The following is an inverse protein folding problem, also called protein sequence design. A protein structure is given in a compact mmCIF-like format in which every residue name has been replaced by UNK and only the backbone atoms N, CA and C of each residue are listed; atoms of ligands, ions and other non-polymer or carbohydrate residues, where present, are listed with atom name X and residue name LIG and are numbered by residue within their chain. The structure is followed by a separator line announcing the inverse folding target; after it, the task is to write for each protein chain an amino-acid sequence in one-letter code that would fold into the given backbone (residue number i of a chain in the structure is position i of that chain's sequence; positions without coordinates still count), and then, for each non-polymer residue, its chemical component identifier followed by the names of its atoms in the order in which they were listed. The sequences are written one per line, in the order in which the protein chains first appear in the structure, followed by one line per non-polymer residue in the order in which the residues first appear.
data_IF_725549005221
#
_entry.id   IF_725549005221
#
_cell.length_a   1.000
_cell.length_b   1.000
_cell.length_c   1.000
_cell.angle_alpha   90.00
_cell.angle_beta   90.00
_cell.angle_gamma   90.00
#
_symmetry.space_group_name_H-M   'P 1'
#
loop_
_entity.id
_entity.type
_entity.pdbx_description
1 polymer ?
#
# COMPACT_ATOMS: atom_id res chain seq x y z
N UNK A 1 -23.40 20.67 -7.42
CA UNK A 1 -23.19 19.57 -7.81
C UNK A 1 -21.71 18.75 -7.53
N UNK A 2 -20.63 20.22 -7.74
CA UNK A 2 -19.40 20.25 -7.30
C UNK A 2 -18.78 19.42 -6.13
N UNK A 3 -19.37 20.18 -4.92
CA UNK A 3 -19.15 19.58 -3.47
C UNK A 3 -19.75 18.34 -3.32
N UNK A 4 -20.34 17.48 -3.69
CA UNK A 4 -20.83 16.37 -3.49
C UNK A 4 -20.16 15.22 -4.51
N UNK A 5 -19.13 15.44 -5.28
CA UNK A 5 -18.24 14.42 -5.66
C UNK A 5 -16.65 14.56 -5.06
N UNK A 6 -16.75 15.47 -4.01
CA UNK A 6 -15.34 15.68 -4.02
C UNK A 6 -15.11 14.80 -2.55
N UNK A 7 -16.22 14.47 -1.45
CA UNK A 7 -16.37 13.96 -0.72
C UNK A 7 -16.26 12.30 -1.17
N UNK A 8 -17.37 12.09 -2.13
CA UNK A 8 -17.71 10.80 -2.48
C UNK A 8 -15.82 9.90 -2.67
N UNK A 9 -15.26 11.19 -3.71
CA UNK A 9 -13.73 10.83 -4.19
C UNK A 9 -12.81 10.48 -2.79
N UNK A 10 -13.52 11.16 -1.75
CA UNK A 10 -12.37 11.43 -0.44
C UNK A 10 -12.50 9.62 -0.06
N UNK A 11 -13.35 9.25 0.53
CA UNK A 11 -13.98 8.22 0.85
C UNK A 11 -13.47 7.06 0.17
N UNK A 12 -13.31 6.69 -1.20
CA UNK A 12 -13.14 5.91 -1.86
C UNK A 12 -11.60 5.91 -2.08
N UNK A 13 -10.93 7.13 -1.86
CA UNK A 13 -9.06 7.28 -1.49
C UNK A 13 -9.19 6.21 -0.46
N UNK A 14 -9.62 6.73 0.60
CA UNK A 14 -9.25 6.34 1.92
C UNK A 14 -9.65 4.97 2.11
N UNK A 15 -10.58 4.56 1.25
CA UNK A 15 -10.71 3.10 1.64
C UNK A 15 -10.11 2.19 0.53
N UNK A 16 -9.36 3.01 -0.38
CA UNK A 16 -8.56 2.21 -1.35
C UNK A 16 -7.09 1.96 -0.92
N UNK A 17 -6.84 2.96 -0.13
CA UNK A 17 -5.14 3.19 0.50
C UNK A 17 -5.08 2.00 1.85
N UNK A 18 -6.05 2.09 2.81
CA UNK A 18 -6.29 1.20 3.66
C UNK A 18 -6.44 -0.27 3.31
N UNK A 19 -7.08 -0.62 1.83
CA UNK A 19 -7.50 -2.18 1.25
C UNK A 19 -5.54 -2.43 0.88
N UNK A 20 -5.10 -1.65 0.25
CA UNK A 20 -3.85 -1.95 -0.06
C UNK A 20 -2.88 -1.98 0.89
N UNK A 21 -3.00 -1.36 1.72
CA UNK A 21 -2.14 -1.55 3.45
C UNK A 21 -2.54 -3.07 4.13
N UNK A 22 -3.16 -3.01 4.22
CA UNK A 22 -4.00 -4.85 4.49
C UNK A 22 -4.06 -5.54 4.07
N UNK A 23 -3.37 -5.73 2.60
CA UNK A 23 -3.24 -6.39 1.56
C UNK A 23 -1.46 -7.28 1.69
N UNK A 24 -0.23 -5.70 2.07
CA UNK A 24 0.79 -5.44 2.41
C UNK A 24 0.77 -6.17 3.53
N UNK A 25 0.15 -6.10 4.76
CA UNK A 25 0.52 -6.51 5.97
C UNK A 25 -0.17 -7.53 6.33
N UNK A 26 -1.18 -8.25 5.34
CA UNK A 26 -1.49 -10.10 4.96
C UNK A 26 -0.44 -10.51 5.10
N UNK A 27 0.38 -9.79 3.57
CA UNK A 27 1.44 -10.94 3.14
C UNK A 27 2.74 -10.71 3.79
N UNK A 28 2.93 -9.87 5.06
CA UNK A 28 3.89 -10.10 5.77
C UNK A 28 3.74 -10.89 6.70
N UNK A 29 2.46 -10.28 7.40
CA UNK A 29 2.03 -11.48 8.55
C UNK A 29 2.16 -12.49 8.18
N UNK A 30 1.40 -12.92 6.82
CA UNK A 30 1.81 -14.92 6.47
C UNK A 30 3.30 -15.30 6.40
N UNK A 31 4.31 -14.07 5.67
CA UNK A 31 5.60 -14.18 5.42
C UNK A 31 6.52 -14.34 6.52
N UNK A 32 5.98 -13.96 8.04
CA UNK A 32 6.47 -14.12 9.23
C UNK A 32 5.86 -15.61 9.59
N UNK A 33 5.08 -15.69 9.30
CA UNK A 33 4.32 -17.16 9.84
C UNK A 33 4.93 -18.12 9.50
N UNK A 34 5.55 -18.26 8.11
CA UNK A 34 5.79 -19.24 7.28
C UNK A 34 7.20 -19.44 8.39
N UNK A 35 8.03 -18.04 8.51
CA UNK A 35 9.67 -18.40 8.93
C UNK A 35 9.48 -19.36 9.85
N UNK A 36 8.52 -18.82 11.33
CA UNK A 36 8.88 -19.15 12.29
C UNK A 36 8.21 -20.76 12.80
N UNK A 37 7.40 -21.09 11.34
CA UNK A 37 6.86 -22.40 11.41
C UNK A 37 8.06 -23.25 10.60
N UNK A 38 8.92 -22.88 9.87
CA UNK A 38 10.11 -23.36 9.05
C UNK A 38 11.66 -23.71 10.65
N UNK A 39 11.53 -22.55 10.90
CA UNK A 39 12.36 -22.48 12.54
C UNK A 39 12.24 -23.55 13.34
N UNK A 40 11.00 -23.44 13.24
CA UNK A 40 10.36 -24.48 14.42
C UNK A 40 10.48 -26.17 14.37
N UNK A 41 10.28 -26.25 13.08
CA UNK A 41 10.17 -27.74 11.90
C UNK A 41 12.06 -27.92 12.08
N UNK A 42 13.14 -27.13 12.20
CA UNK A 42 14.34 -27.07 12.09
C UNK A 42 14.77 -27.31 13.75
N UNK A 43 14.57 -26.17 14.46
CA UNK A 43 14.56 -26.58 16.00
C UNK A 43 14.00 -28.14 16.56
N UNK A 44 13.06 -28.55 16.14
CA UNK A 44 12.70 -30.02 16.57
C UNK A 44 13.54 -30.98 16.19
N UNK A 45 14.22 -30.63 14.88
CA UNK A 45 15.46 -32.01 14.31
C UNK A 45 16.68 -31.67 14.52
N UNK A 46 17.39 -30.88 15.83
CA UNK A 46 18.47 -30.79 16.11
C UNK A 46 18.72 -32.16 17.05
N UNK A 47 19.16 -33.25 15.80
CA UNK A 47 19.98 -34.14 15.65
C UNK A 47 21.58 -33.94 15.30
N UNK A 48 22.17 -34.03 16.25
CA UNK A 48 23.82 -33.81 15.93
C UNK A 48 24.58 -34.74 14.58
N UNK A 49 23.65 -35.73 14.28
CA UNK A 49 23.58 -37.25 13.11
C UNK A 49 23.41 -36.60 11.86
N UNK A 50 22.25 -35.30 11.56
CA UNK A 50 21.65 -35.13 10.30
C UNK A 50 23.29 -34.35 9.57
N UNK A 51 23.97 -34.04 9.99
CA UNK A 51 25.54 -33.80 9.22
C UNK A 51 25.99 -34.58 8.47
N UNK A 52 26.16 -36.17 9.31
CA UNK A 52 27.09 -37.02 8.37
C UNK A 52 26.18 -37.97 7.74
N UNK A 53 24.64 -37.35 7.12
CA UNK A 53 23.72 -38.59 5.90
C UNK A 53 23.70 -37.15 4.84
N UNK A 54 24.34 -36.13 4.80
CA UNK A 54 24.21 -35.03 3.91
C UNK A 54 24.52 -36.05 2.45
N UNK A 55 23.32 -35.81 1.70
CA UNK A 55 23.51 -36.59 -0.39
C UNK A 55 24.05 -35.09 -1.01
N UNK A 56 24.63 -35.20 -1.80
CA UNK A 56 25.41 -34.81 -3.15
C UNK A 56 24.25 -33.79 -3.91
N UNK A 57 23.31 -33.96 -3.54
CA UNK A 57 22.11 -33.75 -4.78
C UNK A 57 20.72 -33.05 -4.14
N UNK A 58 20.40 -32.94 -2.47
CA UNK A 58 18.91 -32.69 -2.10
C UNK A 58 19.69 -31.81 -0.52
N UNK A 59 19.47 -30.38 -0.93
CA UNK A 59 19.70 -29.49 -0.04
C UNK A 59 18.71 -29.75 1.44
N UNK A 60 19.40 -29.93 2.40
CA UNK A 60 18.95 -30.28 3.54
C UNK A 60 18.40 -28.86 4.38
N UNK A 61 17.79 -28.28 4.51
CA UNK A 61 17.27 -27.29 5.46
C UNK A 61 18.02 -27.50 7.06
N UNK A 62 18.75 -26.51 7.71
CA UNK A 62 19.24 -27.16 8.93
C UNK A 62 19.54 -25.91 9.52
N UNK A 63 20.03 -25.45 11.20
CA UNK A 63 20.43 -24.75 11.95
C UNK A 63 21.90 -25.51 11.96
N UNK A 64 22.70 -24.12 12.05
CA UNK A 64 24.11 -24.69 12.16
C UNK A 64 24.48 -23.34 13.10
N UNK A 65 25.16 -23.65 14.91
CA UNK A 65 25.55 -22.97 15.79
C UNK A 65 26.90 -23.28 16.36
N UNK A 66 27.64 -22.35 15.82
CA UNK A 66 29.67 -22.26 16.02
C UNK A 66 30.14 -20.90 15.67
N UNK A 67 31.49 -20.96 16.34
CA UNK A 67 32.53 -19.94 15.91
C UNK A 67 32.74 -19.44 14.55
N UNK A 68 32.40 -18.73 13.87
CA UNK A 68 33.69 -17.94 12.62
C UNK A 68 34.64 -17.68 12.95
N UNK A 69 35.03 -19.21 11.50
CA UNK A 69 36.48 -19.19 11.02
C UNK A 69 36.78 -18.45 9.83
N UNK A 70 38.03 -18.06 9.61
CA UNK A 70 37.78 -17.46 8.00
C UNK A 70 38.18 -18.14 7.32
N UNK A 71 38.27 -18.80 6.12
CA UNK A 71 38.92 -19.53 5.36
C UNK A 71 40.54 -18.84 4.92
N UNK A 72 40.39 -17.39 4.65
CA UNK A 72 41.45 -16.83 3.91
C UNK A 72 41.66 -15.94 5.05
N UNK A 73 42.90 -14.58 4.53
CA UNK A 73 43.01 -13.43 5.66
C UNK A 73 41.41 -12.81 5.75
N UNK A 74 41.82 -12.44 6.97
CA UNK A 74 40.49 -11.71 7.90
C UNK A 74 40.64 -10.40 7.15
N UNK A 75 39.58 -9.60 6.98
CA UNK A 75 39.46 -8.44 7.33
C UNK A 75 39.84 -7.40 8.31
N UNK A 76 40.83 -6.80 8.23
CA UNK A 76 41.33 -5.89 9.55
C UNK A 76 40.05 -4.50 9.41
N UNK A 77 40.35 -3.92 10.69
CA UNK A 77 39.28 -2.96 10.95
C UNK A 77 40.23 -1.82 10.31
N UNK A 78 39.41 -0.84 9.72
CA UNK A 78 39.60 0.84 9.07
C UNK A 78 40.39 1.34 10.27
N UNK A 79 39.37 1.58 11.60
CA UNK A 79 39.10 2.33 12.63
C UNK A 79 39.76 2.25 13.96
N UNK A 80 39.53 0.35 14.43
CA UNK A 80 39.99 -0.26 15.47
C UNK A 80 41.60 -1.14 15.19
N UNK A 81 42.71 -0.46 16.10
CA UNK A 81 43.62 -1.80 15.63
C UNK A 81 43.67 -3.08 16.19
N UNK A 82 43.91 -3.95 16.07
CA UNK A 82 43.99 -5.30 15.92
C UNK A 82 42.69 -6.15 16.06
N UNK A 83 41.83 -5.53 15.37
CA UNK A 83 40.81 -5.69 15.49
C UNK A 83 40.11 -6.66 14.03
N UNK A 84 39.52 -7.71 13.56
CA UNK A 84 39.82 -8.37 12.16
C UNK A 84 38.68 -9.00 12.15
N UNK A 85 37.95 -9.04 11.25
CA UNK A 85 36.53 -10.01 10.88
C UNK A 85 36.42 -10.37 9.67
N UNK A 86 35.38 -11.09 9.12
CA UNK A 86 35.23 -12.03 8.06
C UNK A 86 34.06 -10.97 7.01
N UNK A 87 33.43 -10.36 7.87
CA UNK A 87 32.19 -9.57 7.00
C UNK A 87 32.77 -8.23 7.96
N UNK A 88 32.88 -7.20 6.63
CA UNK A 88 32.83 -5.66 7.28
C UNK A 88 32.31 -4.62 6.21
N UNK A 89 31.29 -3.65 7.36
CA UNK A 89 30.00 -3.04 6.34
C UNK A 89 30.73 -1.18 7.21
N UNK A 90 30.90 -0.97 6.11
CA UNK A 90 31.33 0.52 5.98
C UNK A 90 29.99 1.87 5.74
N UNK A 91 29.72 2.19 6.23
CA UNK A 91 28.49 2.68 6.26
C UNK A 91 28.79 4.66 6.36
N UNK A 92 28.76 4.88 5.65
CA UNK A 92 29.00 7.14 5.95
C UNK A 92 27.24 7.47 5.15
N UNK A 93 26.97 7.56 6.88
CA UNK A 93 25.25 8.49 6.72
C UNK A 93 25.46 10.20 6.90
N UNK A 94 24.49 10.80 6.41
CA UNK A 94 24.05 12.39 6.29
C UNK A 94 22.76 12.20 7.58
N UNK A 95 23.37 13.05 8.38
CA UNK A 95 21.99 12.79 9.55
C UNK A 95 21.38 14.58 9.62
N UNK A 96 19.99 14.39 8.79
CA UNK A 96 18.93 15.49 8.76
C UNK A 96 17.86 15.48 9.54
N UNK A 97 17.26 16.81 9.82
CA UNK A 97 15.72 16.94 10.43
C UNK A 97 15.34 17.14 9.09
N UNK A 98 14.35 16.60 8.47
CA UNK A 98 12.78 16.80 7.93
C UNK A 98 12.15 16.91 7.88
N UNK A 99 10.87 18.12 7.44
CA UNK A 99 9.56 18.56 7.32
C UNK A 99 8.66 17.79 7.10
N UNK A 100 7.54 17.06 7.45
CA UNK A 100 6.58 16.39 6.55
C UNK A 100 5.69 17.71 6.15
N UNK A 101 4.77 17.76 5.09
CA UNK A 101 3.61 18.01 4.87
C UNK A 101 2.21 18.39 5.69
N UNK A 102 2.68 18.15 7.11
CA UNK A 102 2.14 18.05 8.16
C UNK A 102 3.02 19.35 8.95
N UNK A 103 3.82 19.62 8.56
CA UNK A 103 4.74 20.27 9.52
C UNK A 103 5.49 20.19 10.69
N UNK A 104 5.57 18.77 10.51
CA UNK A 104 6.30 18.14 12.13
C UNK A 104 7.96 17.49 11.47
N UNK A 105 8.81 18.08 12.69
CA UNK A 105 9.86 17.71 12.21
C UNK A 105 10.64 16.37 12.95
N UNK A 106 11.62 15.53 12.32
CA UNK A 106 12.25 14.31 12.25
C UNK A 106 13.44 14.08 12.16
N UNK A 107 14.11 13.40 12.86
CA UNK A 107 15.56 12.85 12.54
C UNK A 107 15.45 11.88 11.19
N UNK A 108 15.80 11.80 10.23
CA UNK A 108 16.05 11.22 8.95
C UNK A 108 17.61 10.91 8.92
N UNK A 109 18.29 9.64 8.74
CA UNK A 109 19.44 9.22 8.25
C UNK A 109 19.53 8.67 7.07
N UNK A 110 20.33 9.24 6.59
CA UNK A 110 20.67 9.53 4.54
C UNK A 110 22.01 8.58 4.26
N UNK A 111 21.54 7.34 3.94
CA UNK A 111 22.89 7.16 3.68
C UNK A 111 23.85 7.46 2.65
N UNK A 112 25.17 7.54 2.43
CA UNK A 112 25.63 8.62 1.60
C UNK A 112 26.25 7.65 0.88
N UNK A 113 27.13 6.49 1.25
CA UNK A 113 28.17 5.71 1.01
C UNK A 113 28.11 4.26 1.73
N UNK A 114 27.65 3.22 1.28
CA UNK A 114 27.62 1.72 2.29
C UNK A 114 28.57 0.43 0.93
N UNK A 115 29.60 0.22 1.74
CA UNK A 115 30.91 -1.18 1.08
C UNK A 115 30.37 -2.02 2.13
N UNK A 116 30.16 -3.44 1.32
CA UNK A 116 30.33 -4.35 2.26
C UNK A 116 31.97 -5.12 1.77
N UNK A 117 32.65 -5.68 3.00
CA UNK A 117 33.97 -6.46 2.30
C UNK A 117 33.24 -8.11 3.05
N UNK A 118 33.66 -8.69 2.02
CA UNK A 118 33.31 -9.93 2.64
C UNK A 118 34.50 -11.33 2.09
N UNK A 119 35.02 -11.78 3.32
CA UNK A 119 35.78 -12.80 2.94
C UNK A 119 35.07 -14.41 3.31
N UNK A 120 35.60 -15.33 2.55
CA UNK A 120 35.03 -16.88 2.57
C UNK A 120 35.48 -17.43 3.78
N UNK A 121 34.37 -17.40 4.69
CA UNK A 121 34.50 -17.93 5.87
C UNK A 121 33.46 -19.31 6.65
N UNK A 122 33.91 -19.87 7.14
CA UNK A 122 32.88 -21.23 7.64
C UNK A 122 32.20 -21.30 9.43
N UNK A 123 31.34 -21.34 9.35
CA UNK A 123 30.76 -21.90 10.74
C UNK A 123 31.60 -22.92 11.24
N UNK A 124 31.81 -23.12 12.86
CA UNK A 124 32.72 -24.64 12.97
C UNK A 124 31.54 -25.54 14.00
N UNK A 125 31.40 -26.29 13.74
CA UNK A 125 30.39 -27.11 14.72
C UNK A 125 31.22 -28.77 14.99
N UNK A 126 31.33 -28.85 16.26
CA UNK A 126 32.26 -30.12 16.74
C UNK A 126 33.51 -30.04 15.65
N UNK A 127 33.35 -31.40 14.97
CA UNK A 127 34.28 -31.78 13.84
C UNK A 127 34.56 -31.29 12.66
N UNK A 128 33.05 -30.80 12.46
CA UNK A 128 32.45 -30.17 10.75
C UNK A 128 32.69 -29.03 10.74
N UNK A 129 33.25 -28.44 9.35
CA UNK A 129 33.93 -26.77 9.33
C UNK A 129 32.33 -27.06 7.77
N UNK A 130 31.24 -26.12 7.94
CA UNK A 130 30.51 -25.38 6.89
C UNK A 130 30.89 -24.26 6.24
N UNK A 131 31.09 -24.04 5.35
CA UNK A 131 31.60 -22.89 4.59
C UNK A 131 29.93 -22.22 4.45
N UNK A 132 30.16 -20.63 4.60
CA UNK A 132 28.96 -20.08 4.14
C UNK A 132 29.23 -19.49 2.96
N UNK A 133 28.15 -19.77 1.94
CA UNK A 133 27.58 -19.13 0.63
C UNK A 133 26.61 -17.51 0.84
N UNK A 134 27.02 -16.67 -0.13
CA UNK A 134 26.28 -15.90 -0.48
C UNK A 134 25.83 -14.71 0.66
N UNK A 135 26.55 -14.64 1.53
CA UNK A 135 26.23 -14.10 3.16
C UNK A 135 25.15 -12.75 3.05
N UNK A 136 25.69 -12.16 1.57
CA UNK A 136 24.95 -10.67 1.43
C UNK A 136 23.31 -10.96 1.08
N UNK A 137 23.20 -11.76 0.72
CA UNK A 137 21.65 -12.53 0.35
C UNK A 137 20.63 -13.29 1.60
N UNK A 138 21.53 -12.61 2.91
CA UNK A 138 20.88 -13.11 4.23
C UNK A 138 19.31 -11.91 4.10
N UNK A 139 18.54 -12.92 4.73
CA UNK A 139 17.13 -11.92 5.24
C UNK A 139 17.52 -10.93 6.30
N UNK A 140 18.33 -11.79 7.58
CA UNK A 140 19.25 -10.99 8.20
C UNK A 140 20.78 -11.34 8.41
N UNK A 141 20.95 -10.31 8.27
CA UNK A 141 22.74 -10.47 9.17
C UNK A 141 23.11 -9.60 10.10
N UNK A 142 23.68 -9.80 11.05
CA UNK A 142 23.86 -9.12 12.66
C UNK A 142 24.93 -9.18 11.79
N UNK A 143 25.63 -7.94 12.37
CA UNK A 143 27.04 -7.47 11.85
C UNK A 143 26.90 -6.19 13.51
N UNK A 144 28.53 -6.68 14.44
CA UNK A 144 28.23 -5.51 15.58
C UNK A 144 29.18 -4.46 15.02
N UNK A 145 28.68 -4.07 15.16
CA UNK A 145 29.39 -2.40 15.10
C UNK A 145 30.55 -1.62 16.02
N UNK A 146 31.91 -1.83 15.32
CA UNK A 146 32.89 -1.92 15.62
C UNK A 146 33.86 -0.31 15.88
N UNK A 147 33.35 0.84 15.26
CA UNK A 147 33.39 1.96 14.85
C UNK A 147 32.33 2.68 15.25
N UNK A 148 31.89 3.92 15.38
CA UNK A 148 30.88 4.76 15.11
C UNK A 148 31.51 6.22 15.73
N UNK A 149 31.47 6.85 14.75
CA UNK A 149 32.09 8.50 14.64
C UNK A 149 30.82 9.39 14.45
N UNK A 150 30.64 10.34 14.93
CA UNK A 150 29.84 11.39 14.61
C UNK A 150 30.83 12.88 14.44
N UNK A 151 30.35 13.14 13.52
CA UNK A 151 30.81 14.79 12.92
C UNK A 151 29.92 15.50 13.37
N UNK A 152 29.84 16.84 13.94
CA UNK A 152 28.95 17.63 13.48
C UNK A 152 29.04 18.46 12.51
N UNK A 153 28.13 19.09 11.98
CA UNK A 153 27.98 20.13 10.73
C UNK A 153 28.03 21.58 11.76
N UNK A 154 28.89 22.56 11.88
CA UNK A 154 28.68 23.78 12.21
C UNK A 154 28.63 24.62 11.11
N UNK A 155 26.64 25.05 10.98
CA UNK A 155 25.96 25.94 10.32
C UNK A 155 26.32 27.03 10.49
N UNK A 156 26.93 28.20 9.31
CA UNK A 156 26.59 29.52 9.92
C UNK A 156 24.56 30.11 10.06
N UNK A 157 24.89 31.30 11.11
CA UNK A 157 23.65 31.75 11.07
C UNK A 157 23.01 32.34 9.36
N UNK A 158 23.33 32.33 8.70
CA UNK A 158 22.70 31.95 6.84
C UNK A 158 22.36 30.83 6.59
N UNK A 159 23.21 29.93 6.79
CA UNK A 159 22.63 28.25 6.55
C UNK A 159 21.47 27.93 7.56
N UNK A 160 21.65 28.34 8.88
CA UNK A 160 20.16 28.18 9.67
C UNK A 160 18.84 28.50 9.31
N UNK A 161 19.10 29.90 8.97
CA UNK A 161 18.06 30.66 8.27
C UNK A 161 17.44 29.61 6.68
N UNK A 162 18.34 29.40 5.73
CA UNK A 162 18.37 28.65 4.82
C UNK A 162 17.28 27.33 4.87
N UNK A 163 17.48 26.45 5.81
CA UNK A 163 17.33 25.52 6.50
C UNK A 163 16.00 25.47 6.84
N UNK A 164 15.47 26.68 7.68
CA UNK A 164 13.83 26.84 8.24
C UNK A 164 12.89 26.71 6.93
N UNK A 165 13.35 27.62 5.52
CA UNK A 165 12.48 27.87 4.62
C UNK A 165 12.45 26.56 3.73
N UNK A 166 13.73 25.78 3.93
CA UNK A 166 13.53 24.90 2.59
C UNK A 166 13.04 23.14 3.57
N UNK A 167 12.51 23.09 4.62
CA UNK A 167 12.21 22.07 5.67
C UNK A 167 13.04 20.83 6.18
N UNK A 168 14.31 21.38 5.47
CA UNK A 168 15.76 20.22 5.51
C UNK A 168 16.45 20.92 6.93
N UNK A 169 17.32 20.23 7.57
CA UNK A 169 18.30 21.29 8.31
C UNK A 169 19.18 19.56 8.49
N UNK A 170 20.57 19.92 7.82
CA UNK A 170 21.27 19.02 8.54
C UNK A 170 22.03 19.37 9.63
N UNK A 171 22.63 18.54 10.29
CA UNK A 171 23.22 18.64 11.52
C UNK A 171 24.69 17.60 11.94
N UNK A 172 24.61 16.75 10.89
CA UNK A 172 26.16 16.23 11.17
C UNK A 172 25.91 15.08 9.90
N UNK A 173 27.32 14.29 10.05
CA UNK A 173 27.74 12.79 9.18
C UNK A 173 28.04 11.91 9.95
N UNK A 174 27.43 10.59 10.19
CA UNK A 174 28.00 9.48 10.80
C UNK A 174 28.65 8.74 10.00
N UNK A 175 29.88 8.07 10.55
CA UNK A 175 30.53 7.33 9.54
C UNK A 175 30.39 6.07 11.09
N UNK A 176 29.76 5.03 10.15
CA UNK A 176 29.97 3.81 11.43
C UNK A 176 30.89 2.35 10.58
N UNK A 177 31.22 1.48 11.15
CA UNK A 177 32.13 0.67 10.72
C UNK A 177 31.44 -1.11 11.44
N UNK A 178 30.70 -1.53 10.90
CA UNK A 178 29.92 -2.53 11.48
C UNK A 178 31.01 -4.32 10.98
N UNK A 179 31.12 -5.24 12.09
CA UNK A 179 31.87 -6.03 11.63
C UNK A 179 31.58 -7.60 12.67
N UNK A 180 31.00 -8.98 11.30
CA UNK A 180 31.05 -9.74 12.24
C UNK A 180 32.71 -10.37 12.04
N UNK A 181 32.97 -10.27 13.68
CA UNK A 181 34.38 -10.73 14.04
C UNK A 181 34.91 -12.11 13.99
N UNK A 182 35.85 -12.74 13.77
CA UNK A 182 36.61 -13.71 13.54
C UNK A 182 36.03 -14.95 15.09
N UNK A 183 35.73 -16.02 15.42
CA UNK A 183 35.58 -16.25 16.48
C UNK A 183 34.02 -16.33 17.39
N UNK A 184 33.06 -15.14 16.75
CA UNK A 184 32.05 -14.75 17.21
C UNK A 184 31.37 -15.78 17.26
N UNK A 185 30.29 -16.12 17.97
CA UNK A 185 29.74 -17.87 17.82
C UNK A 185 28.23 -17.12 16.80
N UNK A 186 27.98 -17.59 15.95
CA UNK A 186 26.50 -17.15 15.10
C UNK A 186 25.61 -18.66 15.03
N UNK A 187 24.53 -17.90 14.32
CA UNK A 187 23.41 -19.16 14.42
C UNK A 187 23.17 -18.75 12.58
N UNK A 188 24.05 -19.77 11.60
CA UNK A 188 23.28 -19.93 10.36
C UNK A 188 22.61 -20.83 10.25
N UNK A 189 21.53 -20.12 9.55
CA UNK A 189 19.92 -21.02 8.98
C UNK A 189 20.07 -20.73 7.54
N UNK A 190 19.89 -22.06 7.16
CA UNK A 190 20.03 -22.53 5.70
C UNK A 190 20.14 -23.51 4.81
N UNK A 191 20.17 -24.02 3.78
CA UNK A 191 19.98 -24.96 2.79
C UNK A 191 21.65 -25.80 2.83
N UNK A 192 21.83 -27.00 4.07
CA UNK A 192 23.36 -27.32 3.44
C UNK A 192 23.37 -28.67 2.56
N UNK A 193 24.39 -28.40 1.59
CA UNK A 193 24.72 -28.89 0.86
C UNK A 193 25.85 -29.06 0.67
N UNK A 194 26.63 -30.65 -0.07
CA UNK A 194 27.73 -31.06 -0.25
C UNK A 194 28.34 -30.24 -1.34
N UNK A 195 29.09 -29.94 -1.65
CA UNK A 195 30.12 -29.47 -2.85
C UNK A 195 31.09 -30.84 -3.74
N UNK A 196 31.27 -30.55 -4.68
CA UNK A 196 31.47 -31.46 -5.27
C UNK A 196 32.69 -32.25 -4.59
N UNK A 197 33.77 -30.88 -3.82
CA UNK A 197 35.02 -31.30 -3.34
C UNK A 197 34.69 -32.42 -2.12
N UNK A 198 33.82 -32.26 -1.50
CA UNK A 198 33.44 -32.88 -0.56
C UNK A 198 33.19 -31.73 0.46
N UNK A 199 33.23 -30.51 0.73
CA UNK A 199 33.19 -29.33 1.55
C UNK A 199 31.55 -29.46 1.86
N UNK A 200 31.49 -28.94 2.97
CA UNK A 200 29.61 -28.64 3.36
C UNK A 200 29.86 -26.75 2.90
N UNK A 201 28.35 -27.14 2.90
CA UNK A 201 28.16 -25.27 2.62
C UNK A 201 26.74 -25.26 2.95
N UNK A 202 26.78 -23.39 3.85
CA UNK A 202 25.34 -23.67 3.85
C UNK A 202 25.10 -22.35 3.08
N UNK A 203 24.13 -22.60 2.03
CA UNK A 203 23.66 -22.02 0.93
C UNK A 203 22.39 -21.23 1.09
N UNK A 204 21.76 -20.01 0.54
CA UNK A 204 20.78 -19.67 0.43
C UNK A 204 19.66 -20.97 0.05
N UNK A 205 18.27 -21.07 0.82
CA UNK A 205 17.13 -22.23 0.07
C UNK A 205 16.97 -21.34 -0.92
N UNK A 206 16.52 -22.98 -1.53
CA UNK A 206 15.99 -22.73 -3.19
C UNK A 206 14.15 -22.47 -2.26
N UNK A 207 13.76 -21.34 -2.41
CA UNK A 207 12.48 -21.04 -2.38
C UNK A 207 12.30 -19.88 -1.15
N UNK A 208 10.63 -19.79 -0.43
CA UNK A 208 10.29 -18.95 0.54
C UNK A 208 10.73 -19.10 1.81
N UNK A 209 11.93 -20.01 2.25
CA UNK A 209 12.62 -19.82 3.67
C UNK A 209 13.42 -18.71 3.76
N UNK A 210 13.30 -19.07 4.62
CA UNK A 210 14.69 -17.87 5.82
C UNK A 210 16.12 -17.71 5.38
N UNK A 211 16.89 -17.30 5.07
CA UNK A 211 18.67 -17.07 5.32
C UNK A 211 18.72 -16.63 6.45
N UNK A 212 19.11 -17.05 7.27
CA UNK A 212 19.85 -15.76 8.54
C UNK A 212 21.18 -16.37 9.06
N UNK A 213 21.77 -15.22 9.37
CA UNK A 213 23.06 -15.30 9.94
C UNK A 213 23.25 -14.52 11.21
N UNK A 214 23.49 -14.80 12.45
CA UNK A 214 22.60 -14.05 13.37
C UNK A 214 23.32 -14.24 14.85
N UNK A 215 24.24 -13.51 14.93
CA UNK A 215 24.59 -13.76 16.64
C UNK A 215 23.39 -14.09 17.87
N UNK A 216 22.40 -13.66 17.58
CA UNK A 216 21.54 -14.14 18.50
C UNK A 216 20.87 -15.69 18.40
N UNK A 217 20.51 -16.34 19.81
CA UNK A 217 20.40 -17.82 20.25
C UNK A 217 19.00 -17.61 19.34
N UNK A 218 18.57 -18.73 18.60
CA UNK A 218 17.59 -19.19 17.98
C UNK A 218 15.76 -18.70 18.66
N UNK A 219 16.19 -19.31 20.14
CA UNK A 219 15.10 -18.88 20.79
C UNK A 219 14.87 -17.26 20.74
N UNK A 220 15.83 -16.67 21.14
CA UNK A 220 15.22 -15.08 20.73
C UNK A 220 14.95 -14.75 19.22
N UNK A 221 15.39 -15.20 18.72
CA UNK A 221 15.18 -15.02 16.76
C UNK A 221 13.58 -15.47 17.17
N UNK A 222 13.07 -16.45 17.42
CA UNK A 222 11.77 -16.80 17.66
C UNK A 222 10.66 -15.90 17.92
N UNK A 223 11.05 -15.31 19.47
CA UNK A 223 10.56 -14.72 20.13
C UNK A 223 10.48 -13.28 19.51
N UNK A 224 11.19 -12.22 18.54
CA UNK A 224 11.26 -11.50 17.89
C UNK A 224 10.63 -11.66 16.66
N UNK A 225 10.68 -12.70 16.17
CA UNK A 225 9.33 -12.82 14.74
C UNK A 225 8.08 -13.06 15.51
N UNK A 226 7.91 -13.46 16.80
CA UNK A 226 6.41 -13.90 17.34
C UNK A 226 5.59 -12.63 17.43
N UNK A 227 6.70 -11.51 18.11
CA UNK A 227 6.20 -10.36 18.28
C UNK A 227 6.21 -9.58 17.16
N UNK A 228 7.17 -9.45 16.16
CA UNK A 228 6.43 -8.93 14.81
C UNK A 228 5.48 -9.51 14.62
N UNK A 229 5.20 -10.91 14.44
CA UNK A 229 3.82 -11.14 14.35
C UNK A 229 2.83 -10.56 14.58
N UNK A 230 2.75 -10.77 16.22
CA UNK A 230 1.82 -10.21 17.28
C UNK A 230 1.04 -8.58 16.35
N UNK A 231 2.29 -8.08 16.47
CA UNK A 231 2.08 -6.56 16.04
C UNK A 231 1.65 -6.44 14.84
N UNK A 232 2.26 -7.32 13.39
CA UNK A 232 1.37 -7.41 12.30
C UNK A 232 -0.45 -7.58 12.45
N UNK A 233 -0.43 -8.57 13.42
CA UNK A 233 -1.76 -9.38 13.51
C UNK A 233 -2.75 -8.21 14.31
N UNK A 234 -2.20 -7.11 15.54
CA UNK A 234 -2.88 -6.22 15.80
C UNK A 234 -3.11 -4.87 14.84
N UNK A 235 -2.14 -4.76 14.04
CA UNK A 235 -2.80 -3.77 13.20
C UNK A 235 -3.08 -4.41 11.90
N UNK A 236 -3.73 -5.72 11.14
CA UNK A 236 -4.68 -6.07 10.48
C UNK A 236 -6.05 -5.70 11.27
N UNK A 237 -6.55 -5.73 12.28
CA UNK A 237 -7.37 -6.01 13.15
C UNK A 237 -7.80 -4.41 13.28
N UNK A 238 -6.76 -3.93 13.31
CA UNK A 238 -7.21 -2.07 13.55
C UNK A 238 -7.92 -1.44 12.18
N UNK A 239 -6.94 -2.28 10.65
CA UNK A 239 -7.08 -1.59 9.53
C UNK A 239 -8.34 -2.53 8.91
N UNK A 240 -8.35 -3.56 9.15
CA UNK A 240 -9.60 -4.30 8.84
C UNK A 240 -11.46 -3.82 9.82
N UNK A 241 -10.57 -2.97 10.94
CA UNK A 241 -12.04 -2.42 11.36
C UNK A 241 -12.31 -1.36 10.55
N UNK A 242 -11.05 -0.58 9.59
CA UNK A 242 -11.41 0.81 9.51
C UNK A 242 -11.87 0.46 7.93
N UNK A 243 -11.85 -0.52 7.17
CA UNK A 243 -12.39 -0.67 6.17
C UNK A 243 -13.53 -1.37 5.96
N UNK A 244 -13.92 -1.84 7.10
CA UNK A 244 -15.14 -2.41 7.39
C UNK A 244 -16.20 -1.08 7.69
N UNK A 245 -15.61 -0.21 8.29
CA UNK A 245 -15.99 0.86 8.59
C UNK A 245 -16.73 2.06 7.44
N UNK A 246 -14.97 2.22 6.97
CA UNK A 246 -15.56 2.79 5.40
C UNK A 246 -16.47 2.01 4.42
N UNK A 247 -15.97 1.00 4.04
CA UNK A 247 -16.84 0.52 3.08
C UNK A 247 -18.55 0.08 3.69
N UNK A 248 -18.74 0.15 5.17
CA UNK A 248 -20.35 0.71 5.12
C UNK A 248 -20.73 1.63 4.82
N UNK A 249 -19.91 2.99 5.36
CA UNK A 249 -20.19 4.30 5.16
C UNK A 249 -20.48 4.99 3.26
N UNK A 250 -19.40 3.96 2.88
CA UNK A 250 -19.73 4.31 1.42
C UNK A 250 -20.65 3.21 0.67
N UNK A 251 -21.12 2.59 1.47
CA UNK A 251 -22.27 1.61 0.87
C UNK A 251 -23.82 2.48 1.51
N UNK A 252 -23.78 2.91 2.70
CA UNK A 252 -24.60 3.49 3.31
C UNK A 252 -25.01 4.56 2.42
N UNK A 253 -24.56 5.41 2.17
CA UNK A 253 -24.22 6.57 1.25
C UNK A 253 -24.62 6.40 -0.09
N UNK A 254 -24.16 5.56 -0.91
CA UNK A 254 -24.87 4.78 -1.94
C UNK A 254 -26.38 4.04 -2.14
N UNK A 255 -26.63 3.66 -1.27
CA UNK A 255 -27.74 3.41 -0.88
C UNK A 255 -28.85 4.53 -1.32
N UNK A 256 -28.59 5.19 0.19
CA UNK A 256 -29.39 7.06 0.21
C UNK A 256 -29.78 7.37 -0.88
N UNK A 257 -28.41 7.20 -1.83
CA UNK A 257 -28.71 7.99 -3.48
C UNK A 257 -29.41 7.21 -4.20
N UNK A 258 -29.18 6.18 -4.38
CA UNK A 258 -30.21 5.19 -5.34
C UNK A 258 -31.52 5.40 -4.68
N UNK A 259 -31.75 5.21 -3.59
CA UNK A 259 -32.91 5.34 -2.84
C UNK A 259 -34.01 6.73 -3.49
N UNK A 260 -33.00 7.64 -3.51
CA UNK A 260 -33.42 9.27 -3.77
C UNK A 260 -33.79 8.91 -5.31
N UNK A 261 -32.84 8.54 -6.01
CA UNK A 261 -33.27 8.41 -7.25
C UNK A 261 -34.20 7.61 -7.36
N UNK A 262 -35.28 6.79 -7.10
CA UNK A 262 -36.14 6.09 -7.42
C UNK A 262 -37.26 6.60 -6.80
N UNK A 263 -37.09 7.51 -5.47
CA UNK A 263 -37.99 8.17 -5.19
C UNK A 263 -38.28 9.05 -6.11
N UNK A 264 -37.44 10.31 -6.65
CA UNK A 264 -37.98 11.07 -8.27
C UNK A 264 -38.08 10.29 -9.23
N UNK A 265 -37.81 9.19 -9.60
CA UNK A 265 -38.54 8.58 -10.46
C UNK A 265 -39.89 7.89 -10.00
N UNK A 266 -40.28 7.74 -9.09
CA UNK A 266 -41.55 7.49 -9.28
C UNK A 266 -42.78 8.61 -8.68
N UNK A 267 -41.68 9.78 -8.29
CA UNK A 267 -42.65 10.55 -8.03
C UNK A 267 -42.65 11.75 -9.32
N UNK A 268 -42.20 11.18 -10.28
CA UNK A 268 -41.92 11.73 -11.80
C UNK A 268 -42.94 10.97 -12.54
N UNK A 269 -43.41 9.46 -12.24
CA UNK A 269 -44.20 9.23 -12.92
C UNK A 269 -45.49 8.95 -12.42
N UNK A 270 -45.74 9.38 -11.00
CA UNK A 270 -46.80 9.78 -10.54
C UNK A 270 -47.81 10.93 -11.22
N UNK A 271 -46.65 12.43 -11.33
CA UNK A 271 -47.03 13.83 -12.00
C UNK A 271 -47.39 13.50 -13.57
N UNK A 272 -46.48 12.50 -14.26
CA UNK A 272 -47.02 12.14 -15.58
C UNK A 272 -48.16 11.67 -15.67
N UNK A 273 -48.72 10.71 -14.65
CA UNK A 273 -49.76 9.86 -14.64
C UNK A 273 -50.98 11.23 -14.45
N UNK A 274 -50.81 12.02 -13.42
CA UNK A 274 -51.95 12.49 -13.24
C UNK A 274 -51.82 13.95 -14.28
N UNK A 275 -50.82 14.12 -14.88
CA UNK A 275 -51.08 15.02 -16.18
C UNK A 275 -52.07 14.11 -17.10
N UNK A 276 -51.29 13.19 -17.70
CA UNK A 276 -52.41 12.64 -17.98
C UNK A 276 -53.89 12.14 -17.82
N UNK A 277 -54.62 12.03 -16.75
CA UNK A 277 -55.40 11.78 -16.00
C UNK A 277 -56.77 12.83 -16.36
N UNK A 278 -55.98 14.13 -15.46
CA UNK A 278 -56.55 15.31 -15.92
C UNK A 278 -56.74 15.82 -17.12
N UNK A 279 -55.88 15.44 -18.85
CA UNK A 279 -56.12 15.86 -19.69
C UNK A 279 -57.57 14.95 -20.33
N UNK A 280 -57.27 14.20 -20.06
CA UNK A 280 -58.40 12.38 -20.25
C UNK A 280 -59.60 13.18 -19.55
N UNK A 281 -60.16 13.62 -18.25
CA UNK A 281 -61.04 14.22 -17.81
C UNK A 281 -61.63 15.31 -18.40
N UNK A 282 -60.56 16.03 -18.87
CA UNK A 282 -60.69 17.36 -19.86
C UNK A 282 -61.78 17.07 -21.38
N UNK A 283 -60.87 16.00 -22.19
CA UNK A 283 -61.25 15.08 -23.16
C UNK A 283 -62.75 14.69 -23.09
N UNK A 284 -62.92 14.12 -21.70
CA UNK A 284 -64.43 13.40 -21.81
C UNK A 284 -65.56 14.29 -21.53
N UNK A 285 -65.22 15.83 -20.96
CA UNK A 285 -65.82 16.71 -20.60
C UNK A 285 -66.63 17.37 -21.73
N UNK A 286 -66.59 17.00 -22.90
CA UNK A 286 -66.68 17.80 -24.70
C UNK A 286 -65.80 18.40 -24.38
N UNK A 287 -64.22 18.23 -24.78
CA UNK A 287 -63.35 19.62 -24.69
C UNK A 287 -63.66 20.00 -26.53
N UNK A 288 -64.04 21.46 -26.74
CA UNK A 288 -64.36 22.19 -27.71
C UNK A 288 -62.91 21.96 -28.64
N UNK A 289 -63.75 21.95 -30.21
CA UNK A 289 -62.53 21.84 -30.84
C UNK A 289 -61.57 22.71 -31.43
N UNK A 290 -62.05 23.81 -30.71
CA UNK A 290 -61.40 25.25 -30.86
C UNK A 290 -60.45 25.08 -29.96
N UNK A 291 -60.06 24.62 -28.60
CA UNK A 291 -59.04 24.27 -27.52
C UNK A 291 -58.68 23.21 -27.84
N UNK A 292 -58.57 22.25 -29.21
CA UNK A 292 -57.94 21.03 -29.18
C UNK A 292 -56.36 21.36 -29.44
N UNK A 293 -55.20 20.78 -29.66
CA UNK A 293 -53.95 20.72 -30.03
C UNK A 293 -54.31 20.66 -31.90
N UNK A 294 -53.66 21.40 -32.29
CA UNK A 294 -53.50 21.72 -34.06
C UNK A 294 -53.41 20.32 -34.80
N UNK A 295 -51.93 19.78 -33.99
CA UNK A 295 -51.26 18.45 -34.48
C UNK A 295 -51.92 16.73 -33.94
N UNK A 296 -52.24 16.94 -32.59
CA UNK A 296 -53.10 15.46 -32.69
C UNK A 296 -54.28 15.81 -32.57
N UNK A 297 -54.66 16.68 -32.46
CA UNK A 297 -56.45 17.08 -32.25
C UNK A 297 -57.38 16.45 -31.18
N UNK A 298 -56.77 16.03 -29.90
CA UNK A 298 -57.12 15.44 -29.15
C UNK A 298 -56.83 15.88 -27.64
N UNK A 299 -55.51 16.74 -27.45
CA UNK A 299 -54.94 17.04 -25.86
C UNK A 299 -55.53 18.62 -26.46
N UNK A 300 -55.86 19.23 -25.28
CA UNK A 300 -56.44 20.77 -25.13
C UNK A 300 -54.53 21.21 -24.97
N UNK A 301 -54.45 22.50 -26.11
CA UNK A 301 -53.64 23.28 -26.05
C UNK A 301 -53.29 24.01 -24.56
N UNK A 302 -51.96 23.81 -24.47
CA UNK A 302 -51.24 24.11 -23.13
C UNK A 302 -50.25 24.81 -23.17
N UNK A 303 -49.09 24.98 -24.37
CA UNK A 303 -48.02 25.78 -24.89
C UNK A 303 -48.30 26.93 -25.32
N UNK A 304 -47.87 27.98 -24.95
CA UNK A 304 -47.56 29.29 -26.15
C UNK A 304 -46.21 29.34 -26.33
N UNK A 305 -46.10 29.73 -28.09
CA UNK A 305 -44.86 29.47 -28.76
C UNK A 305 -44.35 31.16 -29.34
N UNK A 306 -42.77 31.50 -28.13
CA UNK A 306 -43.23 32.76 -28.45
C UNK A 306 -41.84 32.79 -29.67
N UNK A 307 -41.34 34.12 -30.64
CA UNK A 307 -41.86 35.06 -30.18
C UNK A 307 -43.27 35.33 -30.78
N UNK A 308 -44.36 34.49 -31.60
CA UNK A 308 -45.28 34.61 -32.26
C UNK A 308 -46.76 34.66 -31.61
N UNK A 309 -46.64 34.35 -30.11
CA UNK A 309 -47.72 34.19 -28.79
C UNK A 309 -48.57 33.16 -29.58
N UNK A 310 -48.41 32.44 -30.68
CA UNK A 310 -49.73 31.03 -30.93
C UNK A 310 -49.66 29.79 -29.44
N UNK A 311 -50.80 29.83 -28.97
CA UNK A 311 -51.38 29.06 -28.41
C UNK A 311 -52.13 27.63 -29.19
N UNK A 312 -51.50 27.02 -29.59
CA UNK A 312 -51.85 26.15 -30.68
C UNK A 312 -51.48 24.47 -30.31
N UNK A 313 -50.87 24.15 -29.53
CA UNK A 313 -49.90 22.97 -29.36
C UNK A 313 -50.31 21.98 -27.95
N UNK A 314 -50.32 20.95 -27.45
CA UNK A 314 -50.60 20.56 -26.33
C UNK A 314 -49.09 20.25 -25.63
N UNK A 315 -48.46 20.14 -24.44
CA UNK A 315 -47.30 19.54 -23.91
C UNK A 315 -46.54 18.57 -25.02
N UNK A 316 -47.09 17.32 -25.21
CA UNK A 316 -46.33 16.24 -25.86
C UNK A 316 -46.24 16.76 -27.25
N UNK A 317 -46.99 17.47 -27.99
CA UNK A 317 -46.69 17.86 -28.98
C UNK A 317 -45.36 18.47 -29.10
N UNK A 318 -45.50 19.58 -28.07
CA UNK A 318 -44.67 20.52 -28.00
C UNK A 318 -43.04 19.61 -28.04
N UNK A 319 -42.97 18.72 -27.56
CA UNK A 319 -41.79 17.77 -27.40
C UNK A 319 -41.24 17.59 -28.56
N UNK A 320 -41.84 17.40 -29.77
CA UNK A 320 -41.37 16.50 -30.88
C UNK A 320 -41.17 18.07 -31.89
N UNK A 321 -42.07 19.56 -31.84
CA UNK A 321 -42.06 20.79 -32.70
C UNK A 321 -41.21 21.87 -31.98
N UNK A 322 -39.83 21.69 -32.68
CA UNK A 322 -38.66 22.46 -32.22
C UNK A 322 -38.88 23.67 -32.90
N UNK A 323 -38.37 23.55 -34.14
CA UNK A 323 -38.25 24.60 -35.19
C UNK A 323 -39.24 26.12 -35.58
N UNK A 324 -40.54 25.13 -36.16
CA UNK A 324 -41.32 26.36 -36.29
C UNK A 324 -43.23 26.38 -36.01
N UNK A 325 -43.41 27.21 -35.61
CA UNK A 325 -45.00 27.40 -34.97
C UNK A 325 -45.97 26.83 -36.04
N UNK A 326 -46.80 25.86 -36.07
CA UNK A 326 -47.74 25.24 -36.81
C UNK A 326 -48.33 26.44 -37.93
N UNK A 327 -48.88 27.03 -36.93
CA UNK A 327 -49.57 28.27 -37.34
C UNK A 327 -49.29 29.01 -38.23
N UNK A 328 -48.16 29.58 -38.23
CA UNK A 328 -47.53 31.18 -38.95
C UNK A 328 -46.07 30.81 -39.38
N UNK A 329 -45.52 29.48 -39.33
CA UNK A 329 -44.28 28.96 -39.42
C UNK A 329 -43.43 30.02 -38.64
N UNK A 330 -43.48 31.15 -38.13
CA UNK A 330 -42.00 31.55 -37.88
C UNK A 330 -41.69 30.80 -36.79
N UNK A 331 -40.39 30.78 -36.29
CA UNK A 331 -39.16 30.19 -35.63
C UNK A 331 -39.49 30.25 -34.34
N UNK A 332 -39.62 29.09 -33.73
CA UNK A 332 -39.79 29.03 -32.54
C UNK A 332 -38.52 29.26 -31.36
N UNK A 333 -38.44 30.62 -30.46
CA UNK A 333 -37.37 30.98 -29.58
C UNK A 333 -37.43 30.34 -28.39
N UNK A 334 -38.94 30.42 -27.78
CA UNK A 334 -38.87 29.55 -26.27
C UNK A 334 -40.46 29.24 -26.83
N UNK A 335 -40.56 28.30 -25.47
CA UNK A 335 -42.14 28.03 -25.14
C UNK A 335 -42.46 28.11 -23.36
N UNK A 336 -43.62 28.52 -23.60
CA UNK A 336 -44.11 28.72 -21.99
C UNK A 336 -45.58 27.95 -22.23
N UNK A 337 -45.41 27.58 -20.79
CA UNK A 337 -46.86 26.61 -20.27
C UNK A 337 -48.13 27.73 -20.41
N UNK A 338 -49.28 27.23 -21.04
CA UNK A 338 -50.36 28.14 -20.56
C UNK A 338 -51.53 27.49 -19.71
N UNK A 339 -52.03 28.69 -18.72
CA UNK A 339 -52.73 27.52 -17.63
C UNK A 339 -54.17 28.79 -18.31
N UNK A 340 -55.42 28.17 -19.07
CA UNK A 340 -56.72 28.34 -19.37
C UNK A 340 -57.52 28.01 -17.85
N UNK A 341 -57.93 29.34 -17.23
CA UNK A 341 -58.50 29.44 -16.01
C UNK A 341 -59.79 29.39 -15.86
#
# INVERSE_FOLDING_TARGET
MAFFNTEITTEIILFSVDAIFSIILVKSYNKIGRYINCLQEVSSREDDNALDNLKTDKGKYALVHGPVKALGNTIPSLHVPHMSGVVQKLSTSELVMTRNSSGFWWDESRPIHQSYNVVPFAIVLGKHVIEVQDVLQADELHLDTVYNKYDRTVHSLAGNLWSFFFGVRQYGMQTTEEMLKEGTIVTGIGDLMLSSDGTKLLVPPSGNKPYFITTQPLSSLLRDLRDKKSLFGWLLILTGGLTILFGGLLARRLWANLKKRKAKQELQRRLDQDRRSRRQNVRDNELPETLRCVVCQENPKEVILLPCGHLCICEDCSEQITSSCPICRSHIATKAAAFLS
#
